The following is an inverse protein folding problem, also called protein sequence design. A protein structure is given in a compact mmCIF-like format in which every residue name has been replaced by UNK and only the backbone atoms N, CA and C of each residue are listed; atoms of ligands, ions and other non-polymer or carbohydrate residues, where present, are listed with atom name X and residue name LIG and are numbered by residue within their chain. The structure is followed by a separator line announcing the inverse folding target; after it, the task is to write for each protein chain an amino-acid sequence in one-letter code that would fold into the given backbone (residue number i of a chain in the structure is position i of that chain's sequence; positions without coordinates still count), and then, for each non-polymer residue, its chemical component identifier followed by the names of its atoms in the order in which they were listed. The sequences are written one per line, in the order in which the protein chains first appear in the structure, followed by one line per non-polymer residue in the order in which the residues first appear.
data_IF_741729147624
#
_entry.id   IF_741729147624
#
_cell.length_a   1.000
_cell.length_b   1.000
_cell.length_c   1.000
_cell.angle_alpha   90.00
_cell.angle_beta   90.00
_cell.angle_gamma   90.00
#
_symmetry.space_group_name_H-M   'P 1'
#
loop_
_entity.id
_entity.type
_entity.pdbx_description
1 polymer ?
#
# COMPACT_ATOMS: atom_id res chain seq x y z
N UNK A 1 -12.94 80.78 -0.75
CA UNK A 1 -12.03 80.53 -0.07
C UNK A 1 -12.45 78.72 -0.07
N UNK A 2 -11.86 77.96 0.12
CA UNK A 2 -10.36 77.14 0.71
C UNK A 2 -10.77 76.50 1.30
N UNK A 3 -10.71 75.53 1.49
CA UNK A 3 -11.06 73.74 2.49
C UNK A 3 -11.37 73.22 1.66
N UNK A 4 -11.26 72.20 0.61
CA UNK A 4 -10.48 70.90 0.71
C UNK A 4 -10.49 70.20 1.72
N UNK A 5 -10.79 68.67 1.91
CA UNK A 5 -10.58 67.48 1.95
C UNK A 5 -10.99 66.49 2.12
N UNK A 6 -11.06 65.06 1.88
CA UNK A 6 -11.76 63.90 2.30
C UNK A 6 -12.74 63.56 1.90
N UNK A 7 -12.79 63.51 0.72
CA UNK A 7 -13.96 62.48 -0.13
C UNK A 7 -13.36 61.88 -1.31
N UNK A 8 -12.60 60.79 -1.42
CA UNK A 8 -11.99 59.57 -1.98
C UNK A 8 -11.59 58.59 -1.03
N UNK A 9 -11.61 58.55 0.23
CA UNK A 9 -11.22 57.21 1.01
C UNK A 9 -12.42 56.67 1.83
N UNK A 10 -12.95 56.30 1.35
CA UNK A 10 -14.50 55.27 1.89
C UNK A 10 -14.54 54.30 1.32
N UNK A 11 -13.81 54.18 -0.07
CA UNK A 11 -14.71 52.57 -0.86
C UNK A 11 -13.40 51.63 -1.31
N UNK A 12 -12.82 51.78 -0.30
CA UNK A 12 -11.43 50.54 -0.06
C UNK A 12 -11.03 50.22 1.07
N UNK A 13 -11.99 50.33 2.04
CA UNK A 13 -11.99 49.33 3.77
C UNK A 13 -12.97 48.60 3.54
N UNK A 14 -13.35 48.05 2.97
CA UNK A 14 -14.73 46.31 2.94
C UNK A 14 -13.77 45.23 2.09
N UNK A 15 -12.72 45.45 1.82
CA UNK A 15 -11.90 43.84 1.02
C UNK A 15 -11.05 43.58 2.08
N UNK A 16 -11.03 43.57 3.29
CA UNK A 16 -9.91 42.90 3.83
C UNK A 16 -10.29 42.33 5.48
N UNK A 17 -11.69 41.62 5.36
CA UNK A 17 -11.74 40.75 6.70
C UNK A 17 -12.76 39.37 6.24
N UNK A 18 -11.65 38.71 4.71
CA UNK A 18 -12.33 37.55 4.90
C UNK A 18 -11.27 36.63 5.73
N UNK A 19 -12.12 36.51 6.69
CA UNK A 19 -11.37 35.50 8.32
C UNK A 19 -11.13 34.41 7.26
N UNK A 20 -9.88 33.49 8.20
CA UNK A 20 -9.42 32.66 7.43
C UNK A 20 -10.45 31.62 8.69
N UNK A 21 -11.48 30.86 8.21
CA UNK A 21 -12.40 30.41 9.11
C UNK A 21 -10.70 28.80 9.50
N UNK A 22 -11.16 28.79 10.70
CA UNK A 22 -10.35 27.75 11.50
C UNK A 22 -11.69 27.07 11.37
N UNK A 23 -11.69 25.63 10.62
CA UNK A 23 -12.88 24.53 10.89
C UNK A 23 -12.83 24.30 12.21
N UNK A 24 -13.77 24.93 12.67
CA UNK A 24 -14.28 24.24 13.74
C UNK A 24 -14.06 22.47 13.74
N UNK A 25 -13.33 21.82 14.91
CA UNK A 25 -13.64 20.19 14.86
C UNK A 25 -14.27 19.81 16.07
N UNK A 26 -15.55 18.93 16.24
CA UNK A 26 -16.03 18.66 17.69
C UNK A 26 -16.21 17.20 17.70
N UNK A 27 -15.83 16.97 18.88
CA UNK A 27 -15.88 15.41 18.94
C UNK A 27 -16.94 15.07 19.98
N UNK A 28 -17.60 14.06 19.74
CA UNK A 28 -18.80 13.45 20.58
C UNK A 28 -18.41 11.93 20.79
N UNK A 29 -19.05 10.93 21.89
CA UNK A 29 -19.31 9.48 22.16
C UNK A 29 -20.20 8.94 21.71
N UNK A 30 -20.52 8.15 20.70
CA UNK A 30 -22.50 7.65 20.83
C UNK A 30 -22.46 6.55 21.89
N UNK A 31 -24.07 6.24 21.56
CA UNK A 31 -24.22 5.04 22.94
C UNK A 31 -23.46 4.03 22.61
N UNK A 32 -22.79 3.24 21.75
CA UNK A 32 -21.88 2.29 21.74
C UNK A 32 -20.55 2.34 22.03
N UNK A 33 -20.08 3.56 22.75
CA UNK A 33 -19.25 4.33 23.21
C UNK A 33 -18.01 4.60 22.28
N UNK A 34 -18.30 4.95 20.93
CA UNK A 34 -17.19 5.09 19.94
C UNK A 34 -17.51 6.21 19.99
N UNK A 35 -16.18 7.27 19.98
CA UNK A 35 -15.35 8.68 19.28
C UNK A 35 -16.00 8.90 17.61
N UNK A 36 -16.45 9.96 17.94
CA UNK A 36 -16.95 10.57 15.98
C UNK A 36 -16.19 12.17 16.36
N UNK A 37 -15.55 12.45 14.94
CA UNK A 37 -15.13 14.19 14.60
C UNK A 37 -16.34 14.84 13.57
N UNK A 38 -16.32 15.29 13.68
CA UNK A 38 -17.30 16.45 12.42
C UNK A 38 -17.09 17.99 12.92
N UNK A 39 -16.83 18.91 11.39
CA UNK A 39 -16.93 20.03 11.82
C UNK A 39 -18.08 20.77 12.26
N UNK A 40 -19.45 19.99 12.13
CA UNK A 40 -20.74 20.18 12.75
C UNK A 40 -21.07 19.70 13.98
N UNK A 41 -21.66 20.43 14.81
CA UNK A 41 -21.91 19.50 16.10
C UNK A 41 -23.22 18.80 16.13
N UNK A 42 -23.15 17.50 16.30
CA UNK A 42 -24.47 17.02 16.53
C UNK A 42 -25.91 17.19 17.47
N UNK A 43 -26.75 17.68 17.16
CA UNK A 43 -27.80 17.94 17.89
C UNK A 43 -28.12 16.79 18.93
N UNK A 44 -27.70 15.63 18.64
CA UNK A 44 -28.15 14.76 19.58
C UNK A 44 -26.85 13.95 20.66
N UNK A 45 -26.51 14.56 20.52
CA UNK A 45 -24.97 14.18 21.21
C UNK A 45 -23.96 15.15 22.29
N UNK A 46 -23.80 15.22 23.37
CA UNK A 46 -23.22 16.46 23.88
C UNK A 46 -21.52 16.30 23.49
N UNK A 47 -21.55 17.02 22.82
CA UNK A 47 -19.79 17.19 21.97
C UNK A 47 -19.31 18.62 22.37
N UNK A 48 -17.77 18.00 22.29
CA UNK A 48 -16.85 19.13 23.13
C UNK A 48 -15.93 19.79 21.72
N UNK A 49 -15.63 20.91 21.70
CA UNK A 49 -14.57 21.43 20.72
C UNK A 49 -13.50 21.12 20.76
N UNK A 50 -12.87 20.38 20.09
CA UNK A 50 -11.24 20.43 20.19
C UNK A 50 -10.66 21.27 19.03
N UNK A 51 -9.51 21.53 19.37
CA UNK A 51 -8.86 22.38 18.60
C UNK A 51 -7.22 21.51 18.59
N UNK A 52 -7.23 20.92 17.24
CA UNK A 52 -6.26 20.23 17.06
C UNK A 52 -4.74 20.42 17.51
N UNK A 53 -4.31 19.85 18.70
CA UNK A 53 -2.71 20.75 19.24
C UNK A 53 -1.57 20.08 17.97
N UNK A 54 -1.14 21.09 17.39
CA UNK A 54 -0.24 20.51 16.17
C UNK A 54 0.95 19.98 16.80
N UNK A 55 1.58 20.62 17.63
CA UNK A 55 2.47 20.93 18.18
C UNK A 55 2.94 19.80 18.92
N UNK A 56 2.02 18.35 19.00
CA UNK A 56 2.16 17.01 19.31
C UNK A 56 2.38 16.28 18.40
N UNK A 57 2.21 16.47 17.30
CA UNK A 57 2.35 15.66 16.29
C UNK A 57 3.36 16.21 15.33
N UNK A 58 4.31 16.91 15.53
CA UNK A 58 5.56 17.29 15.17
C UNK A 58 5.32 17.53 13.67
N UNK A 59 4.43 18.38 13.64
CA UNK A 59 4.06 18.51 11.58
C UNK A 59 4.02 20.27 11.72
N UNK A 60 5.31 20.40 10.94
CA UNK A 60 5.34 22.02 10.18
C UNK A 60 4.77 22.32 9.32
N UNK A 61 3.46 22.77 9.46
CA UNK A 61 2.56 23.49 8.29
C UNK A 61 3.51 23.82 7.52
N UNK A 62 3.37 23.63 5.97
CA UNK A 62 4.33 24.27 4.98
C UNK A 62 4.01 25.94 5.06
N UNK A 63 4.66 27.11 4.70
CA UNK A 63 4.71 28.16 4.60
C UNK A 63 3.67 28.59 3.58
N UNK A 64 2.82 29.79 4.36
CA UNK A 64 1.67 29.82 3.52
C UNK A 64 1.33 30.48 1.93
N UNK A 65 2.89 30.41 1.30
CA UNK A 65 2.75 30.74 0.13
C UNK A 65 3.11 29.38 -0.63
N UNK A 66 3.10 28.53 -0.11
CA UNK A 66 3.31 27.13 -0.74
C UNK A 66 1.76 26.74 -0.80
N UNK A 67 0.92 27.10 0.07
CA UNK A 67 -0.58 26.88 0.48
C UNK A 67 -1.36 27.15 -1.44
N UNK A 68 -0.26 28.62 -0.73
CA UNK A 68 -1.15 29.76 -2.25
C UNK A 68 -1.01 28.65 -3.64
N UNK A 69 0.37 28.41 -3.79
CA UNK A 69 0.85 28.06 -5.27
C UNK A 69 0.08 26.81 -5.31
N UNK A 70 -0.18 26.30 -4.32
CA UNK A 70 -1.05 24.74 -4.52
C UNK A 70 -2.94 24.95 -5.08
N UNK A 71 -2.75 25.90 -4.37
CA UNK A 71 -4.23 26.41 -4.47
C UNK A 71 -4.91 26.79 -6.18
N UNK A 72 -3.67 27.67 -6.42
CA UNK A 72 -3.97 28.17 -8.22
C UNK A 72 -3.52 27.03 -8.98
N UNK A 73 -3.11 26.01 -8.80
CA UNK A 73 -2.44 24.93 -9.83
C UNK A 73 -3.52 24.11 -9.57
N UNK A 74 -4.55 23.96 -8.62
CA UNK A 74 -5.67 22.91 -8.81
C UNK A 74 -7.17 23.79 -9.14
N UNK A 75 -7.10 24.83 -8.87
CA UNK A 75 -7.97 26.09 -9.83
C UNK A 75 -8.02 26.39 -11.32
N UNK A 76 -6.38 26.12 -11.87
CA UNK A 76 -6.32 26.11 -13.22
C UNK A 76 -6.60 24.78 -14.03
N UNK A 77 -6.51 23.03 -13.20
CA UNK A 77 -6.97 22.31 -13.50
C UNK A 77 -8.26 22.21 -14.06
N UNK A 78 -9.35 22.83 -13.44
CA UNK A 78 -10.96 22.64 -13.54
C UNK A 78 -11.53 23.21 -14.86
N UNK A 79 -10.75 24.08 -15.53
CA UNK A 79 -10.90 24.81 -16.93
C UNK A 79 -11.26 23.93 -17.91
N UNK A 80 -10.37 22.75 -18.07
CA UNK A 80 -10.34 22.01 -19.11
C UNK A 80 -11.15 20.18 -18.84
N UNK A 81 -12.45 20.11 -18.82
CA UNK A 81 -12.73 18.57 -19.16
C UNK A 81 -14.56 18.89 -19.16
N UNK A 82 -15.34 18.31 -19.99
CA UNK A 82 -16.47 17.96 -20.31
C UNK A 82 -17.23 17.16 -19.64
N UNK A 83 -18.72 17.04 -19.60
CA UNK A 83 -19.11 16.84 -18.13
C UNK A 83 -19.61 15.27 -18.21
N UNK A 84 -19.18 14.77 -16.77
CA UNK A 84 -19.55 13.92 -16.13
C UNK A 84 -20.05 12.66 -16.83
N UNK A 85 -19.82 11.43 -16.38
CA UNK A 85 -20.40 9.93 -15.72
C UNK A 85 -19.95 10.05 -14.62
N UNK A 86 -21.15 9.82 -13.88
CA UNK A 86 -21.60 9.76 -12.43
C UNK A 86 -20.78 8.43 -11.56
N UNK A 87 -19.56 8.22 -11.76
CA UNK A 87 -19.42 7.22 -10.71
C UNK A 87 -19.80 7.35 -9.04
N UNK A 88 -20.43 6.53 -8.97
CA UNK A 88 -20.66 5.72 -7.51
C UNK A 88 -19.70 5.51 -6.56
N UNK A 89 -19.98 6.42 -5.30
CA UNK A 89 -19.40 6.84 -4.15
C UNK A 89 -19.08 5.29 -3.64
N UNK A 90 -18.06 4.74 -4.00
CA UNK A 90 -17.97 3.37 -3.33
C UNK A 90 -17.50 3.71 -1.44
N UNK A 91 -18.73 3.66 -0.87
CA UNK A 91 -18.14 3.46 0.44
C UNK A 91 -17.88 2.33 0.85
N UNK A 92 -16.42 1.64 0.54
CA UNK A 92 -16.00 0.69 1.12
C UNK A 92 -16.14 0.57 2.72
N UNK A 93 -17.24 -0.73 3.07
CA UNK A 93 -17.10 -1.33 4.38
C UNK A 93 -16.16 -2.59 3.76
N UNK A 94 -15.47 -2.90 4.94
CA UNK A 94 -14.30 -3.49 4.90
C UNK A 94 -14.18 -5.35 4.78
N UNK A 95 -15.62 -5.15 4.36
CA UNK A 95 -16.29 -6.75 4.07
C UNK A 95 -16.14 -7.49 2.91
N UNK A 96 -15.68 -6.83 1.92
CA UNK A 96 -16.42 -7.22 0.45
C UNK A 96 -14.65 -7.41 -0.31
N UNK A 97 -13.58 -6.70 0.02
CA UNK A 97 -12.49 -6.95 -0.93
C UNK A 97 -11.77 -8.36 -0.88
N UNK A 98 -12.05 -9.68 0.13
CA UNK A 98 -11.58 -10.82 0.05
C UNK A 98 -12.04 -11.63 -0.77
N UNK A 99 -13.16 -11.01 -1.18
CA UNK A 99 -14.48 -12.16 -1.85
C UNK A 99 -14.15 -11.89 -2.97
N UNK A 100 -13.23 -11.03 -3.91
CA UNK A 100 -13.19 -11.36 -5.55
C UNK A 100 -12.07 -12.04 -5.73
N UNK A 101 -12.42 -13.18 -6.21
CA UNK A 101 -11.52 -14.26 -6.75
C UNK A 101 -10.64 -13.40 -8.34
N UNK A 102 -9.45 -12.88 -8.34
CA UNK A 102 -9.02 -12.11 -9.65
C UNK A 102 -9.29 -13.02 -10.50
N UNK A 103 -9.00 -14.23 -10.83
CA UNK A 103 -8.51 -14.73 -12.01
C UNK A 103 -9.70 -15.94 -12.59
N UNK A 104 -10.99 -15.52 -12.00
CA UNK A 104 -12.31 -16.86 -11.92
C UNK A 104 -12.71 -16.13 -13.59
N UNK A 105 -12.61 -17.40 -14.44
CA UNK A 105 -12.99 -17.43 -15.90
C UNK A 105 -12.17 -16.76 -16.45
N UNK A 106 -11.07 -16.24 -16.37
CA UNK A 106 -10.32 -15.78 -17.13
C UNK A 106 -9.09 -16.60 -18.20
N UNK A 107 -9.21 -16.41 -19.32
CA UNK A 107 -8.57 -17.60 -20.42
C UNK A 107 -7.31 -17.02 -20.56
N UNK A 108 -5.87 -17.24 -20.52
CA UNK A 108 -4.75 -16.59 -20.22
C UNK A 108 -3.86 -16.13 -19.00
N UNK A 109 -3.66 -14.45 -19.71
CA UNK A 109 -2.86 -13.79 -18.15
C UNK A 109 -4.24 -13.22 -17.79
N UNK A 110 -4.01 -13.38 -15.75
CA UNK A 110 -5.08 -12.49 -15.39
C UNK A 110 -4.93 -11.24 -15.28
N UNK A 111 -3.66 -11.00 -15.09
CA UNK A 111 -3.36 -9.71 -15.04
C UNK A 111 -2.72 -8.94 -16.15
N UNK A 112 -3.25 -7.47 -16.60
CA UNK A 112 -3.13 -6.90 -17.55
C UNK A 112 -1.53 -6.54 -17.06
N UNK A 113 -0.34 -5.72 -18.26
CA UNK A 113 0.85 -5.41 -18.44
C UNK A 113 0.88 -4.00 -17.26
N UNK A 114 0.16 -3.30 -16.99
CA UNK A 114 -0.07 -1.83 -16.53
C UNK A 114 -0.41 -2.69 -14.88
N UNK A 115 -0.84 -3.64 -14.41
CA UNK A 115 -1.17 -4.49 -13.13
C UNK A 115 0.65 -5.20 -12.77
N UNK A 116 0.95 -5.49 -14.02
CA UNK A 116 2.30 -6.58 -13.67
C UNK A 116 3.27 -5.62 -13.31
N UNK A 117 3.39 -4.56 -14.19
CA UNK A 117 4.27 -3.48 -13.93
C UNK A 117 4.13 -2.93 -12.40
N UNK A 118 3.18 -2.65 -11.70
CA UNK A 118 2.89 -2.07 -10.52
C UNK A 118 3.68 -2.95 -9.43
N UNK A 119 3.04 -4.19 -9.89
CA UNK A 119 3.85 -5.38 -8.92
C UNK A 119 4.90 -5.46 -8.83
N UNK A 120 5.71 -5.46 -10.29
CA UNK A 120 7.47 -5.53 -10.41
C UNK A 120 7.89 -4.35 -9.71
N UNK A 121 7.12 -3.37 -9.23
CA UNK A 121 7.73 -1.73 -8.94
C UNK A 121 7.47 -2.13 -7.44
N UNK A 122 6.51 -2.86 -6.58
CA UNK A 122 6.15 -3.28 -5.06
C UNK A 122 6.94 -4.12 -4.83
N UNK A 123 6.95 -5.14 -5.97
CA UNK A 123 7.72 -6.45 -4.86
C UNK A 123 9.07 -7.30 -5.58
N UNK A 124 9.15 -6.34 -6.72
CA UNK A 124 10.41 -7.19 -7.50
C UNK A 124 9.38 -8.31 -8.38
N UNK A 125 8.37 -9.12 -8.64
CA UNK A 125 7.74 -10.08 -8.63
C UNK A 125 6.69 -9.67 -10.04
N UNK A 126 6.00 -10.56 -10.85
CA UNK A 126 4.53 -10.58 -11.11
C UNK A 126 3.59 -10.56 -10.51
N UNK A 127 2.33 -9.99 -10.63
CA UNK A 127 0.82 -10.07 -10.08
C UNK A 127 0.64 -11.33 -10.24
N UNK A 128 0.91 -12.06 -11.27
CA UNK A 128 0.38 -13.59 -11.47
C UNK A 128 1.46 -14.55 -10.47
N UNK A 129 2.62 -13.89 -9.81
CA UNK A 129 3.54 -14.83 -8.92
C UNK A 129 3.20 -15.11 -7.62
N UNK A 130 2.66 -13.64 -7.49
CA UNK A 130 1.83 -13.72 -6.09
C UNK A 130 0.82 -14.02 -5.67
N UNK A 131 0.32 -14.17 -6.97
CA UNK A 131 -1.12 -14.80 -6.57
C UNK A 131 -1.24 -16.19 -6.57
N UNK A 132 -0.33 -16.83 -7.68
CA UNK A 132 -0.16 -18.17 -8.15
C UNK A 132 0.27 -18.81 -6.27
N UNK A 133 1.32 -17.77 -5.63
CA UNK A 133 2.32 -18.86 -4.51
C UNK A 133 0.94 -19.22 -4.24
N UNK A 134 0.06 -18.61 -3.81
CA UNK A 134 -1.25 -18.50 -2.91
C UNK A 134 -2.29 -19.37 -3.38
N UNK A 135 -2.30 -19.38 -4.40
CA UNK A 135 -3.60 -20.48 -5.23
C UNK A 135 -2.90 -21.52 -5.18
N UNK A 136 -1.75 -21.78 -6.03
CA UNK A 136 -1.32 -23.31 -6.27
C UNK A 136 -0.49 -23.90 -5.35
N UNK A 137 0.09 -23.29 -4.52
CA UNK A 137 0.64 -24.03 -3.11
C UNK A 137 -0.57 -25.20 -2.29
N UNK A 138 -1.95 -24.50 -2.09
CA UNK A 138 -2.96 -24.83 -1.82
C UNK A 138 -2.98 -25.49 -2.89
N UNK A 139 -3.29 -26.19 -4.02
CA UNK A 139 -4.13 -27.00 -5.03
C UNK A 139 -2.78 -28.04 -5.19
N UNK A 140 -1.34 -28.07 -5.58
CA UNK A 140 -0.50 -28.48 -5.30
C UNK A 140 -0.66 -29.68 -3.60
N UNK A 141 -0.68 -29.11 -2.99
CA UNK A 141 -1.12 -29.39 -1.98
C UNK A 141 -2.42 -30.71 -1.42
N UNK A 142 -3.41 -30.24 -2.52
CA UNK A 142 -4.35 -31.22 -2.96
C UNK A 142 -4.22 -32.36 -3.83
N UNK A 143 -3.38 -32.34 -4.83
CA UNK A 143 -2.75 -33.02 -6.11
C UNK A 143 -2.00 -34.03 -6.20
N UNK A 144 -0.95 -33.58 -5.15
CA UNK A 144 0.43 -34.81 -4.87
C UNK A 144 0.44 -35.00 -3.34
N UNK A 145 1.52 -36.04 -3.65
CA UNK A 145 1.47 -36.38 -2.39
C UNK A 145 2.07 -36.27 -1.31
N UNK A 146 1.69 -34.89 -0.63
CA UNK A 146 1.98 -34.44 0.17
C UNK A 146 1.02 -33.80 0.95
N UNK A 147 -0.46 -34.80 1.41
CA UNK A 147 -1.45 -34.51 1.85
C UNK A 147 -1.01 -34.04 3.08
N UNK A 148 0.29 -34.66 4.13
CA UNK A 148 0.03 -34.42 5.60
C UNK A 148 0.54 -33.36 6.09
N UNK A 149 1.70 -32.80 4.93
CA UNK A 149 2.46 -30.96 4.95
C UNK A 149 1.23 -30.09 4.61
N UNK A 150 0.02 -30.53 4.42
CA UNK A 150 -1.02 -29.51 3.70
C UNK A 150 -1.74 -29.15 4.95
N UNK A 151 -1.77 -29.77 6.11
CA UNK A 151 -2.86 -29.59 7.16
C UNK A 151 -2.27 -28.64 7.92
N UNK A 152 -1.31 -28.10 7.62
CA UNK A 152 -0.58 -26.99 8.24
C UNK A 152 -0.42 -25.99 7.59
N UNK A 153 -1.15 -24.69 8.48
CA UNK A 153 -0.83 -23.22 8.00
C UNK A 153 0.24 -22.94 7.80
N UNK A 154 1.07 -22.93 8.49
CA UNK A 154 2.49 -23.09 9.19
C UNK A 154 3.39 -23.41 7.68
N UNK A 155 3.29 -24.62 7.33
CA UNK A 155 4.21 -24.77 5.83
C UNK A 155 4.14 -23.78 4.77
N UNK A 156 2.50 -23.69 4.92
CA UNK A 156 1.74 -22.68 3.64
C UNK A 156 2.33 -21.42 3.83
N UNK A 157 2.75 -20.19 4.90
CA UNK A 157 3.14 -19.73 5.37
C UNK A 157 4.93 -19.20 5.23
N UNK A 158 4.97 -20.48 5.28
CA UNK A 158 6.62 -20.32 5.64
C UNK A 158 7.27 -20.63 4.04
N UNK A 159 6.63 -20.59 3.13
CA UNK A 159 6.82 -21.24 1.88
C UNK A 159 6.04 -19.77 0.69
N UNK A 160 5.87 -18.45 1.37
CA UNK A 160 5.73 -16.94 0.88
C UNK A 160 6.74 -16.47 0.65
N UNK A 161 6.61 -15.83 -0.48
CA UNK A 161 7.56 -14.98 -1.11
C UNK A 161 8.32 -13.87 -0.20
N UNK A 162 9.35 -13.86 0.38
CA UNK A 162 9.85 -12.78 1.21
C UNK A 162 8.84 -11.67 1.19
N UNK A 163 8.73 -11.20 -0.27
CA UNK A 163 7.84 -9.39 -0.17
C UNK A 163 6.68 -9.65 1.02
N UNK A 164 5.91 -10.82 1.04
CA UNK A 164 4.87 -11.23 1.75
C UNK A 164 5.14 -11.00 2.96
N UNK A 165 5.37 -9.75 3.71
CA UNK A 165 5.59 -9.71 5.19
C UNK A 165 4.20 -9.05 5.82
N UNK A 166 4.46 -8.99 7.19
CA UNK A 166 3.77 -8.45 8.04
C UNK A 166 3.08 -7.11 7.69
N UNK A 167 3.97 -6.48 6.93
CA UNK A 167 3.27 -5.09 6.68
C UNK A 167 2.21 -5.54 5.39
N UNK A 168 2.47 -6.86 4.74
CA UNK A 168 1.48 -6.73 3.97
C UNK A 168 0.37 -7.54 4.32
N UNK A 169 -0.06 -7.90 5.20
CA UNK A 169 -1.28 -8.76 6.00
C UNK A 169 -1.72 -7.59 5.70
N UNK A 170 -3.17 -7.87 5.21
CA UNK A 170 -4.45 -7.44 5.60
C UNK A 170 -4.15 -5.97 4.35
N UNK A 171 -2.87 -6.43 3.36
CA UNK A 171 -3.10 -4.99 2.59
C UNK A 171 -3.82 -5.78 1.27
N UNK A 172 -4.67 -4.95 0.48
CA UNK A 172 -5.08 -5.54 -0.70
C UNK A 172 -3.70 -5.35 -2.09
N UNK A 173 -3.90 -6.03 -2.92
CA UNK A 173 -3.13 -6.16 -4.17
C UNK A 173 -2.76 -4.59 -4.43
N UNK A 174 -1.81 -4.70 -4.87
CA UNK A 174 -1.88 -2.80 -5.96
C UNK A 174 -2.21 -2.80 -7.31
N UNK A 175 -3.01 -3.09 -7.25
CA UNK A 175 -4.15 -2.95 -8.25
C UNK A 175 -5.40 -1.89 -8.34
N UNK A 176 -5.27 -1.04 -9.60
CA UNK A 176 -6.07 0.13 -9.14
C UNK A 176 -7.46 0.19 -8.90
N UNK A 177 -7.72 -1.10 -9.49
CA UNK A 177 -9.69 -1.31 -8.63
C UNK A 177 -9.33 -1.33 -7.28
N UNK A 178 -8.72 -1.81 -6.15
CA UNK A 178 -8.71 -2.50 -5.34
C UNK A 178 -8.14 -1.13 -4.11
N UNK A 179 -7.46 -0.53 -4.81
CA UNK A 179 -6.52 1.15 -3.85
C UNK A 179 -7.29 2.32 -4.14
N UNK A 180 -6.85 2.92 -3.20
CA UNK A 180 -7.36 4.24 -3.42
C UNK A 180 -6.71 4.86 -4.65
N UNK A 181 -7.29 6.10 -4.74
CA UNK A 181 -6.66 7.26 -5.92
C UNK A 181 -5.31 7.26 -5.45
N UNK A 182 -5.14 8.18 -4.53
CA UNK A 182 -4.03 7.98 -3.81
C UNK A 182 -2.98 7.33 -3.79
N UNK A 183 -2.95 5.88 -3.17
CA UNK A 183 -2.28 5.07 -3.03
C UNK A 183 -1.77 4.66 -4.33
N UNK A 184 -2.74 4.26 -5.60
CA UNK A 184 -2.28 4.15 -6.71
C UNK A 184 -1.20 4.84 -7.95
N UNK A 185 -1.51 6.42 -7.21
CA UNK A 185 -0.38 7.20 -7.52
C UNK A 185 0.89 6.87 -7.16
N UNK A 186 1.02 7.14 -5.65
CA UNK A 186 2.45 5.88 -5.29
C UNK A 186 2.69 4.94 -6.06
N UNK A 187 2.18 4.06 -5.63
CA UNK A 187 2.57 2.80 -6.18
C UNK A 187 2.84 2.64 -8.03
N UNK A 188 2.15 3.22 -8.56
CA UNK A 188 2.80 3.23 -10.22
C UNK A 188 3.66 4.22 -10.31
N UNK A 189 3.79 5.71 -9.28
CA UNK A 189 5.35 6.16 -9.35
C UNK A 189 6.29 5.44 -8.60
N UNK A 190 6.25 5.21 -7.94
CA UNK A 190 7.37 4.53 -6.88
C UNK A 190 7.26 3.33 -6.34
N UNK A 191 6.32 2.80 -6.94
CA UNK A 191 5.94 0.95 -6.15
C UNK A 191 6.05 0.66 -4.52
N UNK A 192 5.31 2.29 -3.70
CA UNK A 192 5.35 2.00 -2.66
C UNK A 192 3.64 2.17 -2.28
N UNK A 193 3.29 2.00 -0.76
CA UNK A 193 2.13 2.66 -0.71
C UNK A 193 2.34 3.99 -0.14
N UNK A 194 1.26 4.92 -0.06
CA UNK A 194 1.45 6.26 0.63
C UNK A 194 1.95 6.98 1.64
N UNK A 195 1.30 5.79 2.51
CA UNK A 195 0.97 5.60 3.74
C UNK A 195 3.20 5.58 4.05
N UNK A 196 3.32 4.13 3.66
CA UNK A 196 4.94 3.90 3.52
C UNK A 196 6.05 4.80 3.37
N UNK A 197 5.43 6.02 2.50
CA UNK A 197 6.67 7.36 2.42
C UNK A 197 5.97 8.47 2.70
N UNK A 198 5.11 8.34 3.43
CA UNK A 198 5.03 9.76 4.59
C UNK A 198 5.72 10.18 5.25
N UNK A 199 6.11 9.61 6.13
CA UNK A 199 7.05 9.99 7.41
C UNK A 199 8.59 9.25 7.57
N UNK A 200 9.40 10.20 7.44
CA UNK A 200 10.95 9.54 7.39
C UNK A 200 10.84 8.38 8.58
N UNK A 201 10.91 8.93 9.74
CA UNK A 201 11.05 7.23 10.80
C UNK A 201 10.46 6.21 10.28
N UNK A 202 9.24 6.09 9.50
CA UNK A 202 8.55 4.64 8.87
C UNK A 202 9.80 4.20 7.82
N UNK A 203 10.64 4.80 7.04
CA UNK A 203 11.58 4.78 5.67
C UNK A 203 12.42 4.31 6.56
N UNK A 204 13.09 4.73 7.86
CA UNK A 204 14.62 4.59 8.11
C UNK A 204 14.36 3.08 8.93
N UNK A 205 13.01 2.86 9.77
CA UNK A 205 12.87 1.65 10.83
C UNK A 205 12.47 0.95 9.72
N UNK A 206 11.56 0.64 8.58
CA UNK A 206 11.47 -0.62 7.55
C UNK A 206 12.60 -0.71 6.48
N UNK A 207 12.79 0.39 6.04
CA UNK A 207 13.89 0.49 5.24
C UNK A 207 15.62 0.29 5.00
N UNK A 208 15.67 0.88 6.49
CA UNK A 208 16.93 1.34 6.84
C UNK A 208 17.60 2.54 5.67
N UNK A 209 16.47 3.37 5.01
CA UNK A 209 16.59 4.20 4.10
C UNK A 209 15.65 5.79 4.33
N UNK A 210 16.43 6.85 3.78
CA UNK A 210 15.53 7.78 3.42
C UNK A 210 14.21 7.82 2.81
N UNK A 211 13.02 8.61 3.07
CA UNK A 211 11.67 8.71 2.23
C UNK A 211 12.63 9.22 0.77
N UNK A 212 13.19 9.90 0.68
CA UNK A 212 13.47 10.72 -0.45
C UNK A 212 14.30 9.39 -1.43
N UNK A 213 15.22 8.40 -0.84
CA UNK A 213 15.63 7.53 -1.39
C UNK A 213 14.98 6.33 -2.27
N UNK A 214 13.94 6.33 -1.12
CA UNK A 214 12.38 5.48 -1.64
C UNK A 214 11.83 5.92 -2.61
N UNK A 215 11.59 7.33 -2.56
CA UNK A 215 10.71 7.60 -3.81
C UNK A 215 11.71 7.64 -4.92
N UNK A 216 12.73 8.34 -4.93
CA UNK A 216 13.50 8.13 -6.12
C UNK A 216 14.34 6.90 -6.96
N UNK A 217 14.45 5.88 -5.82
CA UNK A 217 14.49 4.60 -6.59
C UNK A 217 14.59 4.32 -7.73
N UNK A 218 13.12 3.67 -8.38
CA UNK A 218 12.99 3.62 -10.13
C UNK A 218 13.63 4.21 -10.76
N UNK A 219 13.69 5.74 -10.77
CA UNK A 219 14.51 6.61 -11.65
C UNK A 219 16.07 6.43 -11.25
N UNK A 220 16.85 6.05 -10.01
CA UNK A 220 18.04 5.85 -9.66
C UNK A 220 18.65 4.51 -10.63
N UNK A 221 17.33 3.67 -10.44
CA UNK A 221 17.86 2.31 -10.78
C UNK A 221 17.53 2.27 -12.43
N UNK A 222 16.90 2.81 -12.99
CA UNK A 222 16.75 2.97 -14.52
C UNK A 222 18.40 4.10 -15.31
N UNK A 223 18.37 4.66 -14.10
CA UNK A 223 20.10 5.18 -14.37
C UNK A 223 21.10 4.29 -14.86
N UNK A 224 21.12 3.74 -13.49
CA UNK A 224 22.25 2.68 -13.10
C UNK A 224 22.16 1.64 -14.08
N UNK A 225 20.95 1.41 -14.90
CA UNK A 225 20.80 0.91 -16.12
C UNK A 225 21.96 0.90 -17.20
N UNK A 226 21.44 2.10 -17.72
CA UNK A 226 21.50 3.04 -18.36
C UNK A 226 23.10 3.20 -18.87
N UNK A 227 23.58 3.54 -17.69
CA UNK A 227 25.02 3.83 -17.15
C UNK A 227 25.99 2.74 -17.23
N UNK A 228 25.06 1.57 -17.42
CA UNK A 228 26.38 -0.29 -17.33
C UNK A 228 25.72 -0.64 -18.52
N UNK A 229 25.36 0.14 -19.56
CA UNK A 229 24.88 0.00 -20.54
C UNK A 229 23.86 -1.04 -21.67
N UNK A 230 22.89 -1.46 -20.53
CA UNK A 230 21.67 -2.28 -21.04
C UNK A 230 21.20 -1.51 -22.15
N UNK A 231 20.80 -2.81 -22.91
CA UNK A 231 19.81 -2.88 -24.08
C UNK A 231 18.52 -2.24 -23.69
N UNK A 232 17.79 -2.71 -22.65
CA UNK A 232 16.43 -2.71 -22.40
C UNK A 232 16.24 -2.17 -21.09
N UNK A 233 16.50 -1.31 -20.42
CA UNK A 233 16.26 -0.51 -19.49
C UNK A 233 14.95 0.21 -19.24
N UNK A 234 14.38 0.54 -20.71
CA UNK A 234 12.59 1.17 -20.46
C UNK A 234 12.01 -0.19 -19.54
N UNK A 235 12.38 -1.18 -19.66
CA UNK A 235 12.29 -2.62 -19.30
C UNK A 235 12.14 -2.76 -17.74
N UNK A 236 11.58 -3.20 -17.04
CA UNK A 236 11.68 -2.82 -15.51
C UNK A 236 12.09 -3.95 -15.35
N UNK A 237 12.19 -5.56 -15.68
CA UNK A 237 12.67 -6.47 -15.56
C UNK A 237 13.60 -6.52 -15.69
N UNK A 238 14.90 -5.15 -16.54
CA UNK A 238 16.38 -5.18 -16.60
C UNK A 238 16.88 -4.44 -15.17
N UNK A 239 16.04 -3.62 -14.24
CA UNK A 239 16.25 -2.95 -13.18
C UNK A 239 15.41 -2.87 -11.92
N UNK A 240 14.72 -4.07 -12.30
CA UNK A 240 13.87 -4.29 -10.95
C UNK A 240 14.45 -5.12 -9.59
N UNK A 241 15.65 -5.76 -10.33
CA UNK A 241 16.78 -6.49 -8.72
C UNK A 241 17.42 -5.31 -8.14
N UNK A 242 17.36 -3.71 -8.45
CA UNK A 242 17.54 -2.59 -7.22
C UNK A 242 16.46 -2.34 -6.74
N UNK A 243 15.75 -3.01 -6.61
CA UNK A 243 14.68 -2.30 -5.59
C UNK A 243 14.87 -2.28 -3.98
N UNK A 244 14.47 -1.20 -3.55
CA UNK A 244 14.68 -0.80 -1.85
C UNK A 244 14.03 -2.15 -1.78
N UNK A 245 14.76 -3.06 -0.44
CA UNK A 245 14.22 -4.11 -0.16
C UNK A 245 13.89 -4.01 1.66
N UNK A 246 12.59 -3.89 1.96
CA UNK A 246 12.86 -4.19 3.79
C UNK A 246 13.45 -4.82 4.54
N UNK A 247 13.67 -4.40 5.74
CA UNK A 247 14.56 -5.31 6.42
C UNK A 247 13.44 -6.49 6.67
N UNK A 248 12.59 -6.92 7.19
CA UNK A 248 11.82 -7.83 7.42
C UNK A 248 12.08 -8.83 5.84
N UNK A 249 12.18 -8.12 4.58
CA UNK A 249 12.27 -8.52 3.69
C UNK A 249 13.78 -9.36 3.25
N UNK A 250 14.23 -8.84 3.86
CA UNK A 250 15.88 -9.46 3.74
C UNK A 250 16.22 -10.36 4.74
N UNK A 251 15.47 -10.65 6.05
CA UNK A 251 15.96 -11.56 7.11
C UNK A 251 14.63 -12.96 6.38
N UNK A 252 13.89 -12.53 6.10
CA UNK A 252 13.02 -14.10 5.39
C UNK A 252 13.88 -14.64 4.23
N UNK A 253 14.28 -13.27 3.17
CA UNK A 253 15.24 -13.98 1.93
C UNK A 253 16.39 -14.93 2.39
N UNK A 254 16.95 -14.41 3.56
CA UNK A 254 17.80 -14.83 3.94
C UNK A 254 19.68 -14.56 3.42
N UNK A 255 20.43 -14.91 4.47
CA UNK A 255 21.67 -14.71 4.16
C UNK A 255 22.18 -16.28 3.88
N UNK A 256 23.26 -16.48 2.59
CA UNK A 256 24.39 -17.62 2.38
C UNK A 256 25.16 -17.59 3.43
N UNK A 257 25.55 -18.48 4.57
CA UNK A 257 26.57 -18.44 5.19
C UNK A 257 28.08 -19.13 4.47
N UNK A 258 28.81 -18.56 4.92
CA UNK A 258 30.36 -19.27 4.41
C UNK A 258 30.48 -20.84 4.90
N UNK A 259 29.85 -21.57 5.63
CA UNK A 259 29.56 -22.85 5.82
C UNK A 259 28.61 -23.63 4.90
N UNK A 260 27.85 -23.03 4.34
CA UNK A 260 27.03 -23.49 3.48
C UNK A 260 25.63 -23.25 4.25
N UNK A 261 24.57 -23.46 3.57
CA UNK A 261 23.06 -22.98 4.29
C UNK A 261 22.80 -21.54 4.04
N UNK A 262 21.31 -21.36 4.34
CA UNK A 262 20.91 -20.24 4.40
C UNK A 262 20.47 -19.77 6.22
N UNK A 263 20.58 -18.57 6.23
CA UNK A 263 20.37 -18.69 7.53
C UNK A 263 18.95 -17.17 7.19
N UNK A 264 17.77 -17.56 7.77
CA UNK A 264 16.71 -16.71 7.77
C UNK A 264 15.87 -16.42 8.70
N UNK A 265 15.16 -15.13 9.07
CA UNK A 265 14.80 -14.84 9.99
C UNK A 265 13.06 -14.29 9.37
N UNK A 266 12.07 -15.37 10.01
CA UNK A 266 10.29 -14.99 9.94
C UNK A 266 9.74 -13.93 11.13
N UNK A 267 10.23 -12.58 10.24
CA UNK A 267 8.97 -12.03 11.65
C UNK A 267 8.02 -11.87 11.58
N UNK A 268 6.74 -12.19 10.40
CA UNK A 268 5.61 -12.91 10.77
C UNK A 268 5.45 -13.61 11.30
N UNK A 269 6.05 -14.59 11.01
CA UNK A 269 5.92 -16.15 12.04
C UNK A 269 6.56 -16.14 13.69
N UNK A 270 7.08 -15.20 13.76
CA UNK A 270 7.72 -15.03 14.61
C UNK A 270 6.89 -13.81 15.85
N UNK A 271 6.30 -12.56 15.19
CA UNK A 271 5.14 -11.94 15.36
C UNK A 271 3.73 -12.84 15.75
N UNK A 272 3.87 -13.75 15.15
CA UNK A 272 2.32 -14.86 15.44
C UNK A 272 3.16 -15.56 17.00
N UNK A 273 4.08 -15.62 17.25
CA UNK A 273 4.77 -16.76 18.52
C UNK A 273 4.78 -17.91 17.99
N UNK A 274 5.13 -18.36 16.51
CA UNK A 274 5.41 -19.61 15.91
C UNK A 274 6.98 -19.21 15.21
N UNK A 275 7.41 -20.56 15.94
CA UNK A 275 9.04 -20.89 15.73
C UNK A 275 9.16 -22.45 14.61
N UNK A 276 8.05 -22.96 15.19
CA UNK A 276 7.92 -24.44 14.22
C UNK A 276 6.69 -24.58 13.77
N UNK A 277 5.97 -25.95 13.50
CA UNK A 277 4.80 -26.19 13.06
C UNK A 277 4.34 -26.91 14.12
N UNK A 278 3.13 -26.22 14.73
CA UNK A 278 2.69 -26.33 15.87
C UNK A 278 0.75 -26.46 15.68
N UNK A 279 -0.07 -27.56 16.04
CA UNK A 279 -1.31 -27.84 16.32
C UNK A 279 -1.79 -26.36 16.69
N UNK A 280 -1.59 -26.25 17.85
CA UNK A 280 -1.76 -24.89 18.78
C UNK A 280 -1.98 -23.74 18.01
N UNK A 281 -0.99 -23.22 17.30
CA UNK A 281 -0.86 -22.24 16.39
C UNK A 281 -1.73 -21.67 15.09
N UNK A 282 -2.31 -23.00 15.34
CA UNK A 282 -2.86 -22.74 13.80
C UNK A 282 -4.41 -22.04 13.84
N UNK A 283 -5.10 -21.58 14.17
CA UNK A 283 -6.07 -20.69 14.28
C UNK A 283 -5.38 -19.27 13.96
N UNK A 284 -4.37 -18.94 14.63
CA UNK A 284 -3.78 -17.93 14.29
C UNK A 284 -3.55 -17.39 12.93
N UNK A 285 -2.68 -18.28 12.43
CA UNK A 285 -2.04 -18.55 10.97
C UNK A 285 -2.92 -18.76 10.43
N UNK A 286 -4.32 -19.39 10.67
CA UNK A 286 -5.38 -19.28 9.36
C UNK A 286 -5.54 -18.23 9.31
N UNK A 287 -5.95 -17.69 10.70
CA UNK A 287 -6.12 -15.70 10.23
C UNK A 287 -5.68 -14.90 9.93
N UNK A 288 -4.12 -15.38 9.97
CA UNK A 288 -3.24 -14.81 8.75
C UNK A 288 -3.11 -14.93 7.93
N UNK A 289 -3.42 -16.31 6.98
CA UNK A 289 -3.67 -16.49 5.81
C UNK A 289 -4.80 -15.93 5.56
N UNK A 290 -6.02 -15.77 5.51
CA UNK A 290 -7.09 -14.87 5.26
C UNK A 290 -7.01 -13.76 5.64
N UNK A 291 -6.48 -13.18 6.04
CA UNK A 291 -6.10 -11.66 5.82
C UNK A 291 -5.25 -11.45 4.39
N UNK A 292 -4.66 -12.59 3.40
CA UNK A 292 -4.34 -12.05 2.36
C UNK A 292 -5.42 -11.60 1.40
N UNK A 293 -5.53 -10.79 0.95
CA UNK A 293 -6.34 -10.38 0.04
C UNK A 293 -6.30 -11.40 -1.47
N UNK A 294 -7.35 -11.48 -2.00
CA UNK A 294 -7.31 -12.54 -3.29
C UNK A 294 -6.89 -13.75 -3.13
N UNK A 295 -7.68 -14.53 -1.54
CA UNK A 295 -7.52 -15.53 -1.17
C UNK A 295 -9.02 -16.24 -0.38
N UNK A 296 -9.78 -16.63 -1.64
CA UNK A 296 -10.95 -17.11 -0.69
C UNK A 296 -10.69 -18.89 -0.56
N UNK A 297 -9.94 -19.02 0.29
CA UNK A 297 -9.63 -20.50 0.33
C UNK A 297 -10.89 -21.73 0.69
N UNK A 298 -12.32 -20.61 0.15
CA UNK A 298 -13.46 -21.66 1.10
C UNK A 298 -14.18 -21.98 -0.73
N UNK A 299 -14.27 -22.95 -1.20
CA UNK A 299 -15.39 -23.67 -1.41
C UNK A 299 -15.33 -23.21 -3.36
N UNK A 300 -14.71 -23.92 -4.14
CA UNK A 300 -14.74 -24.39 -5.37
C UNK A 300 -13.42 -23.84 -5.82
N UNK A 301 -12.53 -24.35 -6.23
CA UNK A 301 -11.48 -24.41 -7.22
C UNK A 301 -11.81 -25.07 -8.75
N UNK A 302 -11.91 -24.63 -10.21
CA UNK A 302 -11.36 -24.87 -10.96
C UNK A 302 -9.52 -25.22 -10.90
N UNK A 303 -9.08 -25.96 -11.60
CA UNK A 303 -7.86 -26.22 -11.99
C UNK A 303 -7.40 -25.20 -12.60
N UNK A 304 -6.72 -24.58 -11.64
CA UNK A 304 -5.17 -23.58 -11.73
C UNK A 304 -4.42 -24.54 -12.80
N UNK A 305 -3.46 -24.39 -14.19
CA UNK A 305 -2.68 -25.03 -14.69
C UNK A 305 -0.99 -24.29 -13.77
N UNK A 306 -0.67 -24.79 -12.46
CA UNK A 306 0.42 -24.82 -11.83
C UNK A 306 1.69 -25.45 -12.14
N UNK A 307 1.46 -26.11 -12.94
CA UNK A 307 2.44 -27.16 -13.42
C UNK A 307 3.60 -26.36 -14.14
N UNK A 308 3.56 -25.38 -15.03
CA UNK A 308 4.37 -24.42 -15.67
C UNK A 308 4.92 -23.46 -14.73
N UNK A 309 4.62 -22.89 -13.40
CA UNK A 309 4.85 -21.58 -13.18
C UNK A 309 6.42 -22.68 -11.99
N UNK A 310 5.63 -23.64 -11.14
CA UNK A 310 6.33 -24.09 -10.04
C UNK A 310 7.39 -24.71 -10.25
N UNK A 311 7.87 -24.76 -11.32
CA UNK A 311 9.41 -25.42 -11.64
C UNK A 311 9.72 -24.28 -11.89
N UNK A 312 9.61 -22.84 -12.27
CA UNK A 312 11.02 -21.54 -12.11
C UNK A 312 10.61 -20.88 -10.60
N UNK A 313 9.54 -21.26 -9.80
CA UNK A 313 9.53 -21.02 -8.60
C UNK A 313 10.32 -21.57 -7.34
N UNK A 314 11.33 -21.75 -7.66
CA UNK A 314 12.36 -21.75 -6.68
C UNK A 314 12.58 -20.55 -5.59
N UNK A 315 12.63 -20.87 -4.23
CA UNK A 315 12.43 -19.93 -3.48
C UNK A 315 14.26 -20.02 -2.84
N UNK A 316 15.12 -18.86 -4.01
CA UNK A 316 16.15 -19.12 -4.17
C UNK A 316 16.55 -18.06 -4.43
N UNK A 317 17.09 -16.84 -3.41
CA UNK A 317 18.05 -16.16 -3.30
C UNK A 317 18.17 -15.04 -4.24
N UNK A 318 17.30 -14.17 -3.40
CA UNK A 318 17.51 -12.37 -4.45
C UNK A 318 18.99 -12.57 -4.60
N UNK A 319 19.73 -12.31 -5.62
CA UNK A 319 20.79 -12.14 -6.29
C UNK A 319 20.93 -10.24 -6.26
#
# INVERSE_FOLDING_TARGET
MKILRNLKWISLLCLLCAGVGVAEIYQWKDAAGRIHYSDEAPEQYESEKITPNTERLGVKLSEPKAAEAWSEQVLSQEKTTPPKTVRKRVSGTAKDVSENDLCEGKVGDCFTEQQDYVCKLRFSLECKKIYHWKVCLQQDCQQKDISDKCESPYQLLDRRPPVMTRAQMGRVMPLQEQVSERDWQCLSQHGFFCDEVAFEATCQERFGLSCEALKSWATEAQARCKKQRGSDCDDIDSWKKFRPLSLEEKEKAGIRLMGGGVSSRDLLLESLGVQKDDPETYPALQQAMESLTGLNIRERRRRFDCDAEWKDFAPGLLN
#
